data_IF_730203798511
#
_entry.id   IF_730203798511
#
_cell.length_a   1.000
_cell.length_b   1.000
_cell.length_c   1.000
_cell.angle_alpha   90.00
_cell.angle_beta   90.00
_cell.angle_gamma   90.00
#
_symmetry.space_group_name_H-M   'P 1'
#
loop_
_entity.id
_entity.type
_entity.pdbx_description
1 polymer ?
#
# COMPACT_ATOMS: atom_id res chain seq x y z
N UNK A 1 -2.16 32.75 -39.49
CA UNK A 1 -1.24 33.89 -38.21
C UNK A 1 -2.20 33.55 -36.68
N UNK A 2 -1.26 33.25 -36.08
CA UNK A 2 -0.84 33.13 -34.82
C UNK A 2 -1.97 33.98 -34.10
N UNK A 3 -2.59 34.09 -32.88
CA UNK A 3 -2.01 34.88 -31.53
C UNK A 3 -2.77 33.98 -30.50
N UNK A 4 -2.97 32.93 -29.81
CA UNK A 4 -2.29 32.74 -28.41
C UNK A 4 -3.41 33.74 -27.70
N UNK A 5 -3.59 32.97 -25.80
CA UNK A 5 -3.24 33.34 -24.75
C UNK A 5 -3.40 32.39 -24.12
N UNK A 6 -2.74 31.88 -23.12
CA UNK A 6 -2.71 31.44 -21.96
C UNK A 6 -3.45 31.86 -20.78
N UNK A 7 -3.67 30.36 -19.88
CA UNK A 7 -4.60 29.93 -18.74
C UNK A 7 -4.16 31.08 -17.52
N UNK A 8 -4.99 31.23 -16.43
CA UNK A 8 -4.88 29.77 -15.41
C UNK A 8 -5.95 29.53 -15.00
N UNK A 9 -6.23 28.16 -14.43
CA UNK A 9 -6.49 27.94 -12.68
C UNK A 9 -8.54 27.72 -12.40
N UNK A 10 -8.90 26.56 -12.72
CA UNK A 10 -10.00 26.17 -11.89
C UNK A 10 -9.75 25.27 -11.07
N UNK A 11 -8.24 24.87 -10.37
CA UNK A 11 -7.90 23.96 -9.51
C UNK A 11 -8.59 24.15 -8.28
N UNK A 12 -9.96 23.25 -8.06
CA UNK A 12 -10.35 23.21 -6.83
C UNK A 12 -9.92 21.53 -6.53
N UNK A 13 -8.86 21.63 -5.77
CA UNK A 13 -8.44 20.27 -5.59
C UNK A 13 -8.75 19.71 -3.94
N UNK A 14 -10.01 19.88 -3.45
CA UNK A 14 -10.44 19.42 -2.36
C UNK A 14 -10.16 18.03 -2.57
N UNK A 15 -9.20 17.45 -1.86
CA UNK A 15 -9.05 16.50 -0.74
C UNK A 15 -9.02 16.47 0.44
N UNK A 16 -9.92 16.43 1.17
CA UNK A 16 -9.32 15.97 2.76
C UNK A 16 -10.77 15.66 3.37
N UNK A 17 -10.68 13.99 3.11
CA UNK A 17 -11.42 13.30 4.56
C UNK A 17 -9.92 12.37 5.08
N UNK A 18 -9.85 13.16 6.40
CA UNK A 18 -8.82 12.14 7.31
C UNK A 18 -9.40 11.91 8.53
N UNK A 19 -10.07 10.61 8.69
CA UNK A 19 -11.06 10.55 10.28
C UNK A 19 -10.81 8.98 9.70
N UNK A 20 -10.30 8.23 10.65
CA UNK A 20 -10.05 8.45 11.79
C UNK A 20 -8.97 7.04 12.35
N UNK A 21 -8.07 7.37 12.88
CA UNK A 21 -6.95 6.89 14.01
C UNK A 21 -5.76 5.47 13.31
N UNK A 22 -4.91 6.23 12.59
CA UNK A 22 -4.11 5.96 12.11
C UNK A 22 -2.82 6.75 12.83
N UNK A 23 -2.09 5.89 13.51
CA UNK A 23 -0.61 6.46 13.96
C UNK A 23 0.24 6.32 12.71
N UNK A 24 0.98 7.19 12.04
CA UNK A 24 1.98 6.98 10.66
C UNK A 24 2.97 6.53 11.73
N UNK A 25 3.10 5.05 11.63
CA UNK A 25 4.15 4.44 12.71
C UNK A 25 5.68 4.54 11.39
N UNK A 26 5.98 4.93 11.88
CA UNK A 26 7.65 5.20 11.41
C UNK A 26 8.52 4.23 11.86
N UNK A 27 8.38 3.01 10.89
CA UNK A 27 9.37 2.24 11.20
C UNK A 27 11.03 1.91 10.72
N UNK A 28 11.67 2.07 11.85
CA UNK A 28 13.67 1.96 11.14
C UNK A 28 13.75 0.50 11.17
N UNK A 29 13.73 0.07 9.95
CA UNK A 29 14.55 -1.40 9.68
C UNK A 29 15.95 -1.43 9.55
N UNK A 30 16.76 -2.25 10.32
CA UNK A 30 18.08 -2.02 9.53
C UNK A 30 17.98 -3.29 8.40
N UNK A 31 19.07 -2.88 7.72
CA UNK A 31 19.54 -4.20 5.99
C UNK A 31 19.62 -5.13 6.91
N UNK A 32 18.71 -6.16 5.67
CA UNK A 32 18.90 -8.03 6.53
C UNK A 32 17.91 -8.24 7.17
N UNK A 33 17.67 -7.57 8.25
CA UNK A 33 16.56 -7.75 9.26
C UNK A 33 15.09 -7.90 8.27
N UNK A 34 13.97 -9.03 9.66
CA UNK A 34 12.99 -8.91 9.09
C UNK A 34 11.49 -7.99 9.30
N UNK A 35 10.96 -7.62 9.21
CA UNK A 35 9.96 -7.06 9.31
C UNK A 35 8.47 -7.62 9.06
N UNK A 36 7.30 -7.16 9.64
CA UNK A 36 6.25 -7.85 9.40
C UNK A 36 5.01 -5.86 9.62
N UNK A 37 4.65 -5.89 7.67
CA UNK A 37 3.54 -5.27 7.72
C UNK A 37 2.11 -5.94 8.46
N UNK A 38 1.60 -5.75 9.47
CA UNK A 38 -0.07 -5.66 9.57
C UNK A 38 -1.07 -5.01 9.49
N UNK A 39 -2.13 -5.33 8.36
CA UNK A 39 -3.09 -4.52 8.58
C UNK A 39 -4.22 -5.21 9.20
N UNK A 40 -5.52 -4.53 9.17
CA UNK A 40 -6.57 -4.61 10.03
C UNK A 40 -7.53 -3.71 9.12
N UNK A 41 -8.59 -4.45 8.47
CA UNK A 41 -9.91 -3.82 8.17
C UNK A 41 -10.46 -3.72 8.86
N UNK A 42 -11.65 -2.61 9.01
CA UNK A 42 -12.44 -2.05 9.39
C UNK A 42 -13.87 -2.55 9.39
N UNK A 43 -13.72 -3.33 8.14
CA UNK A 43 -15.11 -3.76 7.88
C UNK A 43 -15.59 -4.64 8.70
N UNK A 44 -16.90 -5.17 8.60
CA UNK A 44 -17.78 -6.31 9.15
C UNK A 44 -17.92 -7.38 8.06
N UNK A 45 -17.65 -6.95 6.76
CA UNK A 45 -17.65 -8.50 5.51
C UNK A 45 -16.34 -8.25 5.40
N UNK A 46 -16.08 -9.53 4.93
CA UNK A 46 -15.14 -10.02 4.11
C UNK A 46 -14.63 -9.53 3.03
N UNK A 47 -13.62 -8.98 3.33
CA UNK A 47 -12.87 -7.73 2.84
C UNK A 47 -11.60 -8.25 1.94
N UNK A 48 -11.74 -8.02 0.68
CA UNK A 48 -10.36 -7.83 -0.44
C UNK A 48 -9.20 -7.35 0.26
N UNK A 49 -8.42 -7.28 0.87
CA UNK A 49 -6.89 -6.55 1.17
C UNK A 49 -6.12 -6.25 0.46
N UNK A 50 -5.54 -5.59 0.38
CA UNK A 50 -4.08 -5.11 -0.51
C UNK A 50 -2.90 -4.19 0.28
N UNK A 51 -1.82 -4.45 -0.08
CA UNK A 51 -0.44 -3.99 0.29
C UNK A 51 -0.20 -3.21 -0.99
N UNK A 52 -0.18 -1.81 -0.88
CA UNK A 52 0.81 -0.84 -2.19
C UNK A 52 2.14 -0.20 -1.33
N UNK A 53 2.93 -0.36 -2.11
CA UNK A 53 4.60 0.17 -1.72
C UNK A 53 4.45 1.85 -2.50
N UNK A 54 4.81 2.64 -2.05
CA UNK A 54 4.95 4.68 -2.53
C UNK A 54 6.44 4.36 -2.61
N UNK A 55 7.51 4.07 -3.49
CA UNK A 55 8.94 4.49 -3.38
C UNK A 55 9.01 6.03 -3.44
N UNK A 56 10.18 6.01 -2.06
CA UNK A 56 10.97 7.44 -2.09
C UNK A 56 11.01 8.33 -3.49
N UNK A 57 11.48 7.53 -4.37
CA UNK A 57 12.08 7.78 -5.72
C UNK A 57 10.88 8.97 -6.11
N UNK A 58 11.58 10.22 -6.90
CA UNK A 58 11.05 11.23 -7.44
C UNK A 58 9.93 10.71 -8.68
N UNK A 59 8.75 11.08 -9.04
CA UNK A 59 7.98 10.60 -9.91
C UNK A 59 7.63 9.11 -9.46
N UNK A 60 7.57 8.45 -8.36
CA UNK A 60 7.23 7.18 -8.32
C UNK A 60 5.52 6.61 -8.36
N UNK A 61 5.45 5.55 -9.00
CA UNK A 61 3.95 5.49 -8.78
C UNK A 61 3.88 4.72 -7.67
N UNK A 62 2.64 4.38 -7.11
CA UNK A 62 2.12 3.28 -6.31
C UNK A 62 2.29 1.98 -6.81
N UNK A 63 3.14 0.67 -6.07
CA UNK A 63 2.76 -0.23 -6.82
C UNK A 63 2.52 -1.11 -5.56
N UNK A 64 1.52 -2.25 -6.32
CA UNK A 64 0.79 -3.12 -5.60
C UNK A 64 2.00 -4.33 -5.10
N UNK A 65 1.72 -4.50 -3.87
CA UNK A 65 2.93 -5.52 -3.13
C UNK A 65 1.84 -6.84 -3.17
N UNK A 66 0.61 -7.08 -2.86
CA UNK A 66 0.08 -7.83 -2.12
C UNK A 66 -1.51 -7.66 -2.52
N UNK A 67 -1.94 -8.96 -3.07
CA UNK A 67 -3.56 -8.72 -3.14
C UNK A 67 -4.46 -10.10 -2.28
N UNK A 68 -5.51 -9.90 -1.85
CA UNK A 68 -5.78 -11.60 -0.93
C UNK A 68 -7.15 -11.48 -0.66
N UNK A 69 -8.07 -11.96 -1.00
CA UNK A 69 -9.14 -12.91 -0.91
C UNK A 69 -9.63 -13.33 0.63
N UNK A 70 -10.27 -12.57 1.20
CA UNK A 70 -10.75 -13.71 2.98
C UNK A 70 -10.73 -14.78 2.32
N UNK A 71 -10.16 -15.56 3.77
CA UNK A 71 -10.08 -17.16 3.40
C UNK A 71 -8.73 -17.88 2.05
N UNK A 72 -8.46 -16.58 1.17
CA UNK A 72 -7.43 -17.02 0.23
C UNK A 72 -6.02 -17.23 0.23
N UNK A 73 -5.51 -17.70 -0.78
CA UNK A 73 -4.62 -17.39 -0.75
C UNK A 73 -3.27 -15.90 -1.23
N UNK A 74 -2.79 -15.15 -0.85
CA UNK A 74 -1.65 -14.21 -1.06
C UNK A 74 -1.70 -14.11 -2.76
N UNK A 75 -1.86 -13.18 -3.16
CA UNK A 75 -0.97 -13.41 -4.33
C UNK A 75 0.22 -11.83 -4.79
N UNK A 76 0.74 -12.13 -4.60
CA UNK A 76 2.23 -11.24 -4.45
C UNK A 76 2.69 -10.71 -5.55
N UNK A 77 2.79 -9.56 -5.95
CA UNK A 77 3.35 -9.35 -7.07
C UNK A 77 5.12 -9.62 -7.93
N UNK A 78 5.41 -10.23 -9.03
CA UNK A 78 6.15 -10.87 -9.74
C UNK A 78 7.42 -10.11 -8.78
N UNK A 79 7.96 -8.68 -8.79
CA UNK A 79 8.63 -7.97 -8.09
C UNK A 79 9.19 -8.37 -6.66
N UNK A 80 8.21 -8.69 -5.93
CA UNK A 80 8.17 -8.91 -4.80
C UNK A 80 8.66 -10.09 -4.30
N UNK A 81 8.22 -11.21 -4.99
CA UNK A 81 8.06 -12.86 -4.67
C UNK A 81 9.15 -13.60 -4.20
N UNK A 82 10.53 -12.34 -4.19
CA UNK A 82 11.43 -13.50 -3.55
C UNK A 82 11.49 -13.47 -2.54
N UNK A 83 11.45 -12.37 -1.66
CA UNK A 83 11.44 -11.73 -0.92
C UNK A 83 10.78 -11.33 0.36
N UNK A 84 9.18 -10.94 -0.12
CA UNK A 84 7.75 -10.71 0.74
C UNK A 84 7.35 -12.06 0.70
N UNK A 85 6.68 -12.40 1.84
CA UNK A 85 5.64 -13.66 2.35
C UNK A 85 4.72 -13.07 2.85
N UNK A 86 3.37 -13.73 2.34
CA UNK A 86 1.77 -13.43 3.20
C UNK A 86 1.16 -14.99 3.01
N UNK A 87 0.37 -14.96 4.05
CA UNK A 87 -0.51 -15.95 4.11
C UNK A 87 -1.68 -15.83 3.73
N UNK A 88 -1.80 -14.51 3.13
CA UNK A 88 -3.01 -14.40 2.75
C UNK A 88 -3.67 -13.50 3.82
N UNK A 89 -4.89 -12.82 3.25
CA UNK A 89 -6.20 -12.92 4.24
C UNK A 89 -6.79 -13.24 4.74
N UNK A 90 -6.66 -13.23 6.70
CA UNK A 90 -7.24 -13.69 7.25
C UNK A 90 -8.22 -13.26 8.16
N UNK A 91 -9.49 -13.19 8.33
CA UNK A 91 -10.26 -12.64 10.14
C UNK A 91 -9.90 -10.96 9.72
N UNK A 92 -10.43 -10.63 8.34
CA UNK A 92 -9.89 -8.56 8.15
C UNK A 92 -8.67 -8.49 7.96
N UNK A 93 -7.43 -9.13 8.44
CA UNK A 93 -5.98 -8.95 8.67
C UNK A 93 -5.47 -9.68 7.46
N UNK A 94 -4.38 -8.81 6.81
CA UNK A 94 -3.60 -8.96 5.54
C UNK A 94 -2.36 -8.80 6.36
N UNK A 95 -0.86 -9.75 6.47
CA UNK A 95 0.10 -9.73 7.09
C UNK A 95 1.33 -9.55 5.71
N UNK A 96 2.25 -8.62 5.84
CA UNK A 96 3.21 -9.18 4.63
C UNK A 96 4.77 -9.12 5.35
N UNK A 97 5.10 -10.31 5.21
CA UNK A 97 6.75 -10.29 5.74
C UNK A 97 7.82 -10.50 4.94
N UNK A 98 8.98 -9.09 5.21
CA UNK A 98 10.10 -8.39 4.32
C UNK A 98 11.13 -9.65 4.67
N UNK A 99 11.61 -10.20 3.95
CA UNK A 99 13.14 -10.57 4.74
C UNK A 99 13.62 -11.25 3.80
N UNK A 100 15.08 -10.35 3.32
CA UNK A 100 15.31 -9.50 3.80
C UNK A 100 15.13 -8.27 3.80
N UNK A 101 15.34 -7.47 4.86
CA UNK A 101 15.16 -5.74 4.40
C UNK A 101 16.30 -5.11 3.74
N UNK A 102 16.03 -4.46 3.08
CA UNK A 102 16.80 -4.11 1.63
C UNK A 102 16.46 -2.66 1.69
N UNK A 103 17.65 -1.43 1.12
CA UNK A 103 17.44 0.00 1.12
C UNK A 103 16.42 0.19 0.35
N UNK A 104 16.03 -0.52 -0.94
CA UNK A 104 15.64 -0.35 -2.00
C UNK A 104 14.01 -0.18 -1.27
N UNK A 105 13.15 -1.09 -0.02
CA UNK A 105 12.31 -1.59 0.33
C UNK A 105 11.70 -0.25 0.86
N UNK A 106 12.67 0.74 1.41
CA UNK A 106 12.12 2.21 1.67
C UNK A 106 10.94 2.83 1.10
N UNK A 107 10.08 2.79 1.67
CA UNK A 107 8.60 3.72 1.04
C UNK A 107 8.02 3.85 2.12
N UNK A 108 6.47 4.37 1.72
CA UNK A 108 5.44 4.65 2.25
C UNK A 108 4.50 3.52 2.13
N UNK A 109 4.09 2.47 2.83
CA UNK A 109 3.05 1.10 2.50
C UNK A 109 1.81 1.57 2.93
N UNK A 110 1.04 1.83 1.91
CA UNK A 110 -0.67 1.59 2.44
C UNK A 110 -1.35 0.42 2.39
N UNK A 111 -2.34 -0.03 3.65
CA UNK A 111 -3.33 -1.09 3.50
C UNK A 111 -4.77 -0.02 2.71
N UNK A 112 -5.06 -0.82 1.73
CA UNK A 112 -6.43 -0.54 1.24
C UNK A 112 -7.29 -1.78 1.44
N UNK A 113 -8.47 -1.68 1.64
CA UNK A 113 -9.80 -2.65 2.03
C UNK A 113 -10.70 -2.43 0.64
N UNK A 114 -11.37 -3.58 0.05
CA UNK A 114 -12.39 -3.48 -0.91
C UNK A 114 -13.76 -4.07 -0.33
N UNK A 115 -14.86 -3.79 -0.35
CA UNK A 115 -16.15 -4.49 0.18
C UNK A 115 -16.42 -5.58 -1.22
N UNK A 116 -16.50 -6.55 -0.90
CA UNK A 116 -16.95 -7.66 -1.90
C UNK A 116 -18.48 -7.73 -2.19
N UNK A 117 -18.84 -6.39 -2.02
CA UNK A 117 -20.65 -6.01 -2.53
C UNK A 117 -20.70 -5.76 -3.92
#
# INVERSE_FOLDING_TARGET
PLWSQRRPGSGLFSARLQETHAWQVNTIVRVGDTVTLVCSASGKDFVNMYWYKLPMEKDASMQLVVYSLEGGKADIEKEFKNRFQSSGTRNNHLSVKIQPALLNDTGTYFCAERDSQ
#
